data_IF_981972488276
#
_entry.id   IF_981972488276
#
_cell.length_a   1.000
_cell.length_b   1.000
_cell.length_c   1.000
_cell.angle_alpha   90.00
_cell.angle_beta   90.00
_cell.angle_gamma   90.00
#
_symmetry.space_group_name_H-M   'P 1'
#
loop_
_entity.id
_entity.type
_entity.pdbx_description
1 polymer ?
#
# COMPACT_ATOMS: atom_id res chain seq x y z
N UNK A 1 -55.23 -32.35 35.60
CA UNK A 1 -53.32 -32.24 35.44
C UNK A 1 -52.63 -31.51 33.96
N UNK A 2 -52.39 -30.44 34.28
CA UNK A 2 -52.68 -29.51 33.30
C UNK A 2 -50.76 -29.90 32.94
N UNK A 3 -50.06 -30.10 31.84
CA UNK A 3 -48.63 -30.06 31.93
C UNK A 3 -48.50 -28.87 30.85
N UNK A 4 -48.00 -27.35 31.53
CA UNK A 4 -47.87 -26.76 30.68
C UNK A 4 -46.22 -26.93 30.11
N UNK A 5 -46.52 -26.98 29.03
CA UNK A 5 -45.19 -27.24 28.26
C UNK A 5 -44.29 -25.81 27.44
N UNK A 6 -43.50 -25.18 27.99
CA UNK A 6 -42.75 -24.19 27.98
C UNK A 6 -41.88 -24.13 26.91
N UNK A 7 -42.17 -23.24 25.92
CA UNK A 7 -41.24 -23.09 24.88
C UNK A 7 -40.40 -22.55 25.08
N UNK A 8 -39.30 -23.35 25.48
CA UNK A 8 -38.15 -22.12 24.99
C UNK A 8 -36.97 -21.96 23.98
N UNK A 9 -37.69 -20.89 23.28
CA UNK A 9 -36.76 -20.01 22.13
C UNK A 9 -35.54 -19.90 22.46
N UNK A 10 -35.32 -21.03 22.37
CA UNK A 10 -33.42 -20.60 22.16
C UNK A 10 -33.09 -19.83 20.67
N UNK A 11 -32.86 -18.49 21.07
CA UNK A 11 -32.48 -17.84 20.40
C UNK A 11 -30.91 -18.01 20.14
N UNK A 12 -30.46 -18.80 18.78
CA UNK A 12 -29.54 -19.02 18.43
C UNK A 12 -28.65 -17.36 18.92
N UNK A 13 -27.87 -17.15 19.04
CA UNK A 13 -27.05 -16.00 18.80
C UNK A 13 -25.67 -16.55 17.83
N UNK A 14 -26.28 -16.48 16.66
CA UNK A 14 -25.35 -16.80 15.55
C UNK A 14 -24.81 -15.48 15.18
N UNK A 15 -23.43 -15.18 14.64
CA UNK A 15 -22.35 -14.65 14.18
C UNK A 15 -23.09 -13.29 13.40
N UNK A 16 -23.74 -12.44 14.84
CA UNK A 16 -24.11 -11.54 13.63
C UNK A 16 -22.63 -10.67 12.45
N UNK A 17 -22.91 -11.13 11.41
CA UNK A 17 -22.57 -10.76 10.12
C UNK A 17 -23.12 -9.60 9.55
N UNK A 18 -23.27 -8.91 10.43
CA UNK A 18 -23.73 -7.22 10.04
C UNK A 18 -22.34 -6.38 9.54
N UNK A 19 -22.21 -6.78 8.32
CA UNK A 19 -21.28 -5.94 7.48
C UNK A 19 -22.21 -4.71 7.51
N UNK A 20 -22.46 -3.77 8.64
CA UNK A 20 -23.42 -2.60 8.39
C UNK A 20 -22.48 -1.85 7.73
N UNK A 21 -22.60 -1.21 6.40
CA UNK A 21 -22.76 -0.72 5.21
C UNK A 21 -22.50 0.46 5.78
N UNK A 22 -21.82 1.65 5.27
CA UNK A 22 -21.90 3.01 6.21
C UNK A 22 -22.94 3.56 4.86
N UNK A 23 -23.20 4.89 5.78
CA UNK A 23 -24.28 5.49 4.92
C UNK A 23 -23.56 6.07 3.92
N UNK A 24 -24.57 6.74 2.68
CA UNK A 24 -24.06 7.89 1.62
C UNK A 24 -23.49 8.82 1.60
N UNK A 25 -23.34 9.46 3.12
CA UNK A 25 -23.30 10.59 3.07
C UNK A 25 -21.79 10.05 3.51
N UNK A 26 -21.23 9.34 3.79
CA UNK A 26 -19.89 9.48 4.59
C UNK A 26 -19.02 8.07 3.13
N UNK A 27 -19.50 7.48 2.55
CA UNK A 27 -19.30 7.08 1.85
C UNK A 27 -18.82 7.98 0.41
N UNK A 28 -19.58 9.33 0.37
CA UNK A 28 -19.15 10.14 -0.52
C UNK A 28 -18.13 11.15 0.14
N UNK A 29 -18.27 11.42 1.34
CA UNK A 29 -16.95 12.24 2.16
C UNK A 29 -15.75 11.73 2.02
N UNK A 30 -15.85 9.96 2.14
CA UNK A 30 -14.33 8.99 1.91
C UNK A 30 -13.60 9.18 0.16
N UNK A 31 -15.09 9.27 -0.01
CA UNK A 31 -14.65 9.35 -1.50
C UNK A 31 -14.17 10.64 -2.45
N UNK A 32 -14.76 12.05 -2.04
CA UNK A 32 -14.17 13.13 -2.69
C UNK A 32 -12.91 12.90 -1.88
N UNK A 33 -12.51 13.04 -0.30
CA UNK A 33 -11.30 12.95 -0.08
C UNK A 33 -9.99 12.11 -0.81
N UNK A 34 -10.14 11.05 -0.83
CA UNK A 34 -9.49 9.91 -1.71
C UNK A 34 -9.22 10.59 -2.66
N UNK A 35 -10.36 10.79 -3.82
CA UNK A 35 -10.26 11.00 -5.15
C UNK A 35 -9.11 12.42 -5.26
N UNK A 36 -8.92 13.22 -4.35
CA UNK A 36 -8.02 14.64 -4.35
C UNK A 36 -6.59 13.78 -4.32
N UNK A 37 -6.72 12.76 -3.45
CA UNK A 37 -5.35 12.67 -2.83
C UNK A 37 -4.73 11.21 -4.22
N UNK A 38 -5.42 10.25 -4.26
CA UNK A 38 -5.45 9.68 -5.61
C UNK A 38 -4.49 10.14 -7.00
N UNK A 39 -5.45 11.44 -7.02
CA UNK A 39 -5.28 12.38 -8.08
C UNK A 39 -3.97 13.02 -8.40
N UNK A 40 -3.48 13.58 -7.18
CA UNK A 40 -2.21 14.21 -6.46
C UNK A 40 -1.20 12.94 -7.04
N UNK A 41 -1.28 11.55 -6.80
CA UNK A 41 -0.44 10.40 -6.46
C UNK A 41 0.35 10.28 -7.88
N UNK A 42 -1.14 9.92 -8.43
CA UNK A 42 -1.03 9.40 -10.01
C UNK A 42 -0.34 10.85 -11.27
N UNK A 43 -0.66 12.34 -10.81
CA UNK A 43 0.05 13.39 -11.18
C UNK A 43 1.78 13.55 -11.35
N UNK A 44 1.45 12.69 -10.03
CA UNK A 44 3.36 12.88 -9.61
C UNK A 44 3.85 11.88 -10.01
N UNK A 45 3.15 10.38 -9.94
CA UNK A 45 4.31 9.21 -11.16
C UNK A 45 4.25 8.90 -11.98
N UNK A 46 3.28 10.45 -12.78
CA UNK A 46 3.60 10.43 -14.25
C UNK A 46 4.81 11.68 -14.44
N UNK A 47 5.22 12.08 -13.65
CA UNK A 47 6.53 13.25 -13.70
C UNK A 47 7.73 12.87 -13.55
N UNK A 48 7.66 11.52 -12.72
CA UNK A 48 9.15 10.74 -12.52
C UNK A 48 9.19 10.14 -13.60
N UNK A 49 10.19 10.70 -14.42
CA UNK A 49 11.37 10.79 -15.26
C UNK A 49 12.40 10.09 -15.02
N UNK A 50 12.53 8.75 -15.94
CA UNK A 50 14.22 7.41 -15.44
C UNK A 50 15.23 8.59 -15.45
N UNK A 51 15.14 9.75 -16.42
CA UNK A 51 16.15 10.80 -15.87
C UNK A 51 17.33 10.98 -14.45
N UNK A 52 15.95 11.07 -13.61
CA UNK A 52 16.42 11.91 -12.16
C UNK A 52 16.74 10.51 -11.55
N UNK A 53 15.96 9.26 -11.51
CA UNK A 53 17.10 8.43 -10.79
C UNK A 53 18.62 7.97 -11.88
N UNK A 54 18.35 8.13 -13.44
CA UNK A 54 19.57 7.83 -13.65
C UNK A 54 20.92 8.91 -13.32
N UNK A 55 20.33 9.98 -13.10
CA UNK A 55 20.91 11.16 -12.04
C UNK A 55 21.30 10.93 -10.89
N UNK A 56 20.87 10.54 -9.87
CA UNK A 56 20.94 10.59 -8.43
C UNK A 56 21.37 9.45 -8.36
N UNK A 57 21.12 8.11 -9.10
CA UNK A 57 21.50 6.67 -7.98
C UNK A 57 22.77 6.17 -8.99
N UNK A 58 22.31 6.02 -10.45
CA UNK A 58 22.53 5.06 -11.65
C UNK A 58 24.11 5.01 -11.70
N UNK A 59 24.22 6.79 -12.34
CA UNK A 59 25.85 7.03 -12.35
C UNK A 59 26.81 7.12 -11.33
N UNK A 60 26.26 6.90 -10.19
CA UNK A 60 26.96 6.55 -8.73
C UNK A 60 27.26 5.23 -8.65
N UNK A 61 26.09 4.20 -9.12
CA UNK A 61 26.42 2.96 -8.72
C UNK A 61 27.06 2.31 -9.50
N UNK A 62 27.55 2.40 -11.12
CA UNK A 62 28.43 2.63 -12.16
C UNK A 62 29.83 2.94 -11.46
N UNK A 63 29.97 4.34 -10.73
CA UNK A 63 31.41 4.43 -10.72
C UNK A 63 32.03 3.77 -9.70
N UNK A 64 31.43 3.57 -8.39
CA UNK A 64 31.50 2.79 -7.40
C UNK A 64 31.65 0.98 -8.00
N UNK A 65 31.43 0.72 -9.47
CA UNK A 65 31.56 -1.18 -9.89
C UNK A 65 30.51 -1.30 -9.01
N UNK A 66 28.87 -0.70 -8.46
CA UNK A 66 28.26 -1.80 -7.93
C UNK A 66 27.04 -2.57 -8.66
N UNK A 67 27.65 -3.08 -10.06
CA UNK A 67 26.83 -3.79 -10.89
C UNK A 67 25.49 -4.41 -10.74
N UNK A 68 25.72 -5.34 -9.97
CA UNK A 68 24.48 -5.92 -9.00
C UNK A 68 23.72 -5.59 -7.89
N UNK A 69 24.30 -4.11 -7.80
CA UNK A 69 23.05 -3.10 -6.87
C UNK A 69 22.22 -1.67 -8.38
N UNK A 70 23.27 -1.45 -9.21
CA UNK A 70 22.62 -1.13 -10.37
C UNK A 70 21.58 -1.71 -11.14
N UNK A 71 21.64 -3.40 -11.04
CA UNK A 71 21.24 -4.57 -11.68
C UNK A 71 19.43 -4.39 -11.19
N UNK A 72 19.34 -4.57 -9.43
CA UNK A 72 18.47 -4.45 -8.81
C UNK A 72 17.53 -3.53 -8.89
N UNK A 73 18.28 -2.42 -8.98
CA UNK A 73 17.66 -1.03 -9.01
C UNK A 73 17.06 -0.53 -10.24
N UNK A 74 17.61 -1.07 -11.14
CA UNK A 74 17.24 -0.71 -12.67
C UNK A 74 15.46 -1.72 -12.53
N UNK A 75 15.53 -2.96 -12.47
CA UNK A 75 15.05 -3.60 -12.86
C UNK A 75 13.48 -3.10 -11.46
N UNK A 76 13.87 -2.77 -10.45
CA UNK A 76 13.11 -1.88 -9.10
C UNK A 76 12.10 -1.05 -10.10
N UNK A 77 13.07 -0.13 -10.88
CA UNK A 77 12.55 0.94 -11.44
C UNK A 77 11.53 0.34 -12.47
N UNK A 78 11.59 -0.38 -13.50
CA UNK A 78 10.83 -0.89 -14.48
C UNK A 78 9.69 -1.39 -13.95
N UNK A 79 9.98 -2.50 -13.26
CA UNK A 79 8.60 -3.01 -12.01
C UNK A 79 7.78 -1.65 -11.68
N UNK A 80 8.05 -0.75 -10.80
CA UNK A 80 7.15 0.56 -10.10
C UNK A 80 6.73 0.89 -11.61
N UNK A 81 7.10 1.46 -12.24
CA UNK A 81 7.03 2.17 -13.75
C UNK A 81 5.61 1.58 -14.19
N UNK A 82 5.90 0.45 -15.08
CA UNK A 82 5.12 -0.57 -15.60
C UNK A 82 4.01 -1.17 -14.30
N UNK A 83 3.63 -1.24 -13.29
CA UNK A 83 2.82 -1.05 -11.91
C UNK A 83 1.73 0.38 -12.32
N UNK A 84 2.99 0.84 -12.34
CA UNK A 84 2.37 2.41 -12.05
C UNK A 84 0.98 3.08 -13.47
N UNK A 85 1.51 2.73 -14.42
CA UNK A 85 1.00 2.99 -15.77
C UNK A 85 -0.74 2.13 -15.76
N UNK A 86 -0.07 0.53 -14.95
CA UNK A 86 -1.64 0.02 -15.00
C UNK A 86 -2.22 0.84 -14.13
N UNK A 87 -2.12 1.57 -12.96
CA UNK A 87 -2.88 2.03 -12.53
C UNK A 87 -3.41 3.09 -13.07
N UNK A 88 -2.92 3.93 -13.30
CA UNK A 88 -3.13 5.09 -14.28
C UNK A 88 -4.28 4.86 -15.38
N UNK A 89 -4.24 3.83 -16.61
CA UNK A 89 -4.87 3.76 -17.01
C UNK A 89 -6.25 2.85 -16.67
N UNK A 90 -6.33 2.47 -15.51
CA UNK A 90 -8.10 2.02 -15.00
C UNK A 90 -8.94 3.02 -15.04
N UNK A 91 -9.95 2.78 -15.13
CA UNK A 91 -11.48 3.64 -15.05
C UNK A 91 -11.74 3.26 -13.68
N UNK A 92 -11.51 3.97 -12.44
CA UNK A 92 -11.71 3.82 -11.20
C UNK A 92 -13.14 3.98 -10.33
N UNK A 93 -14.15 2.80 -9.94
CA UNK A 93 -15.19 2.57 -9.61
C UNK A 93 -15.55 3.12 -8.34
N UNK A 94 -15.71 3.79 -7.61
CA UNK A 94 -15.04 4.22 -6.35
C UNK A 94 -16.34 3.83 -5.50
N UNK A 95 -17.66 3.86 -6.35
CA UNK A 95 -19.57 3.31 -5.38
C UNK A 95 -19.40 1.66 -5.47
N UNK A 96 -17.88 1.01 -6.37
CA UNK A 96 -18.12 -0.37 -6.33
C UNK A 96 -17.22 -0.93 -5.50
N UNK A 97 -16.18 -0.08 -5.02
CA UNK A 97 -15.29 -0.51 -3.58
C UNK A 97 -15.62 -0.75 -2.88
N UNK A 98 -15.35 -1.66 -2.04
CA UNK A 98 -16.22 -2.44 -0.82
C UNK A 98 -14.70 -1.47 0.04
N UNK A 99 -13.85 -0.73 -0.24
CA UNK A 99 -13.68 -0.02 0.86
C UNK A 99 -13.92 1.17 1.41
N UNK A 100 -14.68 2.04 0.30
CA UNK A 100 -15.51 3.00 0.68
C UNK A 100 -17.08 2.96 1.44
N UNK A 101 -17.42 1.89 1.94
CA UNK A 101 -18.70 1.54 2.49
C UNK A 101 -18.56 0.66 3.65
N UNK A 102 -17.62 -0.38 3.57
CA UNK A 102 -17.06 -0.65 5.30
C UNK A 102 -16.76 0.02 5.79
N UNK A 103 -17.24 -0.21 7.23
CA UNK A 103 -16.39 0.62 8.52
C UNK A 103 -15.29 -0.04 8.93
N UNK A 104 -14.62 1.26 9.79
CA UNK A 104 -13.60 0.67 10.36
C UNK A 104 -13.52 -0.35 10.86
N UNK A 105 -12.35 -1.12 11.27
CA UNK A 105 -12.83 -2.20 12.37
C UNK A 105 -11.14 -2.33 12.41
N UNK A 106 -9.80 -1.74 12.07
CA UNK A 106 -8.76 -2.05 12.17
C UNK A 106 -7.91 -0.68 12.76
N UNK A 107 -6.68 -0.99 13.79
CA UNK A 107 -6.23 -0.02 13.94
C UNK A 107 -5.00 -0.11 13.47
N UNK A 108 -3.79 1.39 13.27
CA UNK A 108 -2.59 1.34 12.88
C UNK A 108 -1.72 2.53 13.29
N UNK A 109 -1.28 2.89 13.30
CA UNK A 109 0.07 3.91 14.44
C UNK A 109 1.00 4.06 13.05
N UNK A 110 1.25 5.78 12.78
CA UNK A 110 1.92 6.57 12.41
C UNK A 110 2.39 7.61 12.99
N UNK A 111 3.25 8.09 12.81
CA UNK A 111 4.04 8.97 13.70
C UNK A 111 3.52 9.63 14.99
N UNK A 112 3.62 8.85 15.73
CA UNK A 112 2.83 8.31 17.22
C UNK A 112 1.58 8.86 17.30
N UNK A 113 0.37 8.56 16.46
CA UNK A 113 -0.37 8.54 16.00
C UNK A 113 -1.61 7.20 15.79
N UNK A 114 -2.38 7.14 16.29
CA UNK A 114 -3.83 5.88 16.01
C UNK A 114 -4.60 6.53 14.68
N UNK A 115 -4.13 5.55 14.22
CA UNK A 115 -5.53 5.85 12.87
C UNK A 115 -6.15 4.57 12.58
N UNK A 116 -7.52 5.09 11.95
CA UNK A 116 -8.43 3.92 11.94
C UNK A 116 -8.47 3.55 10.21
N UNK A 117 -8.60 1.93 10.05
CA UNK A 117 -9.05 1.73 8.54
C UNK A 117 -9.86 0.45 9.20
N UNK A 118 -10.36 0.14 7.76
CA UNK A 118 -11.15 -1.41 7.54
C UNK A 118 -9.92 -2.48 7.03
N UNK A 119 -10.55 -3.97 6.71
CA UNK A 119 -9.82 -4.81 5.95
C UNK A 119 -8.81 -4.74 4.85
N UNK A 120 -9.89 -3.54 3.86
CA UNK A 120 -9.24 -3.46 3.04
C UNK A 120 -7.77 -2.51 2.59
N UNK A 121 -8.12 -1.43 3.69
CA UNK A 121 -6.70 -0.95 4.34
C UNK A 121 -5.66 -1.78 4.93
N UNK A 122 -5.99 -2.55 5.87
CA UNK A 122 -5.45 -3.28 6.54
C UNK A 122 -4.47 -4.07 5.36
N UNK A 123 -5.34 -4.93 4.56
CA UNK A 123 -4.60 -5.43 3.73
C UNK A 123 -3.51 -4.98 2.61
N UNK A 124 -3.92 -3.56 2.51
CA UNK A 124 -2.48 -2.75 1.63
C UNK A 124 -1.72 -2.38 2.52
N UNK A 125 -1.72 -2.25 4.01
CA UNK A 125 -0.40 -2.06 4.59
C UNK A 125 0.38 -3.40 4.76
N UNK A 126 -0.27 -4.78 5.06
CA UNK A 126 0.50 -6.07 5.16
C UNK A 126 1.33 -6.23 3.39
N UNK A 127 0.44 -5.72 2.63
CA UNK A 127 1.43 -5.95 1.29
C UNK A 127 2.38 -5.12 1.50
N UNK A 128 2.60 -3.73 1.64
CA UNK A 128 3.41 -3.10 1.94
C UNK A 128 4.71 -3.48 2.33
N UNK A 129 4.58 -4.15 3.53
CA UNK A 129 5.22 -5.20 4.73
C UNK A 129 5.63 -5.91 4.08
N UNK A 130 5.11 -6.76 3.43
CA UNK A 130 5.67 -8.00 2.36
C UNK A 130 6.07 -7.34 0.79
N UNK A 131 6.19 -6.44 0.33
CA UNK A 131 7.04 -6.07 -0.65
C UNK A 131 8.49 -5.10 -0.08
N UNK A 132 7.96 -4.00 0.98
CA UNK A 132 9.57 -3.85 1.38
C UNK A 132 10.39 -4.82 1.87
N UNK A 133 10.00 -5.62 2.79
CA UNK A 133 10.61 -7.11 3.13
C UNK A 133 11.43 -7.55 1.77
N UNK A 134 10.77 -7.93 1.08
CA UNK A 134 11.27 -8.92 -0.63
C UNK A 134 12.65 -7.84 -1.20
N UNK A 135 12.25 -6.37 -1.39
CA UNK A 135 12.97 -5.35 -2.03
C UNK A 135 14.17 -4.97 -1.09
N UNK A 136 13.83 -5.21 0.33
CA UNK A 136 15.23 -4.87 0.99
C UNK A 136 16.22 -6.22 1.31
N UNK A 137 15.35 -7.35 0.77
CA UNK A 137 16.48 -9.03 0.99
C UNK A 137 17.04 -9.26 -0.85
N UNK A 138 16.22 -8.46 -1.61
CA UNK A 138 17.26 -8.27 -2.95
C UNK A 138 18.06 -7.23 -2.96
N UNK A 139 18.12 -6.50 -2.34
CA UNK A 139 18.80 -4.98 -2.67
C UNK A 139 20.02 -5.36 -1.75
N UNK A 140 19.73 -6.30 -0.43
CA UNK A 140 20.56 -6.74 0.20
C UNK A 140 21.65 -7.41 -0.46
N UNK A 141 21.05 -8.48 -1.07
CA UNK A 141 21.85 -9.21 -2.19
C UNK A 141 22.97 -8.84 -3.16
N UNK A 142 22.04 -7.79 -4.08
CA UNK A 142 23.27 -7.09 -5.00
C UNK A 142 23.97 -6.49 -4.14
N UNK A 143 24.13 -5.99 -2.86
CA UNK A 143 25.27 -5.41 -1.83
C UNK A 143 26.20 -6.41 -1.94
N UNK A 144 25.63 -7.64 -1.10
CA UNK A 144 26.70 -8.94 -0.94
C UNK A 144 27.59 -8.99 -2.39
N UNK A 145 26.78 -9.51 -3.30
CA UNK A 145 27.07 -9.60 -4.78
C UNK A 145 28.53 -8.74 -5.34
N UNK A 146 27.95 -7.19 -5.06
CA UNK A 146 29.28 -6.58 -5.07
C UNK A 146 30.18 -6.32 -4.36
N UNK A 147 30.14 -7.00 -3.19
CA UNK A 147 31.33 -7.17 -2.07
C UNK A 147 31.23 -5.66 -1.39
N UNK A 148 29.87 -5.67 -1.51
CA UNK A 148 29.50 -4.20 -0.70
C UNK A 148 28.95 -3.83 0.63
N UNK A 149 29.15 -2.99 1.61
CA UNK A 149 28.23 -3.10 2.77
C UNK A 149 26.96 -2.42 2.49
N UNK A 150 26.14 -3.49 2.82
CA UNK A 150 24.70 -2.80 2.72
C UNK A 150 24.15 -1.13 3.14
N UNK A 151 23.56 -1.05 2.40
CA UNK A 151 23.44 0.96 2.40
C UNK A 151 22.11 0.89 2.00
N UNK A 152 21.56 0.58 2.70
CA UNK A 152 19.54 1.20 2.80
C UNK A 152 19.35 2.09 2.30
N UNK A 153 19.54 2.71 3.04
CA UNK A 153 19.04 4.52 2.86
C UNK A 153 19.73 5.00 1.27
N UNK A 154 20.55 4.39 1.00
CA UNK A 154 21.03 4.88 -0.84
C UNK A 154 20.45 4.18 -1.39
N UNK A 155 19.31 3.22 -1.76
CA UNK A 155 18.48 2.19 -2.29
C UNK A 155 17.56 3.60 -2.95
N UNK A 156 17.19 3.47 -4.21
CA UNK A 156 16.01 3.93 -4.65
C UNK A 156 14.59 3.14 -4.38
N UNK A 157 14.75 1.90 -4.29
CA UNK A 157 13.57 1.34 -3.25
C UNK A 157 13.34 1.26 -2.04
N UNK A 158 14.26 1.57 -0.92
CA UNK A 158 13.77 2.40 -0.25
C UNK A 158 13.61 3.78 0.10
N UNK A 159 13.79 4.99 -0.89
CA UNK A 159 13.18 6.10 -1.04
C UNK A 159 12.21 6.61 -1.33
N UNK A 160 11.67 6.02 -2.25
CA UNK A 160 10.61 5.80 -3.00
C UNK A 160 9.71 4.92 -2.28
N UNK A 161 9.70 3.60 -1.92
CA UNK A 161 8.79 3.06 -1.11
C UNK A 161 7.23 2.71 -1.39
N UNK A 162 7.15 3.18 -2.96
CA UNK A 162 5.66 2.97 -3.60
C UNK A 162 5.23 1.69 -4.35
N UNK A 163 6.35 0.75 -4.15
CA UNK A 163 5.79 -0.54 -5.26
C UNK A 163 4.53 -0.82 -4.16
N UNK A 164 3.79 -1.22 -4.79
CA UNK A 164 2.20 -1.72 -4.84
C UNK A 164 1.76 -0.40 -4.36
N UNK A 165 1.23 0.59 -4.03
CA UNK A 165 1.10 1.64 -4.02
C UNK A 165 0.01 2.15 -5.25
N UNK A 166 -1.31 1.78 -5.04
CA UNK A 166 -2.05 2.82 -5.90
C UNK A 166 -2.72 3.98 -5.86
N UNK A 167 -2.21 4.79 -5.13
CA UNK A 167 -3.21 5.93 -4.57
C UNK A 167 -4.53 5.51 -3.79
N UNK A 168 -4.88 4.44 -3.63
CA UNK A 168 -6.34 4.13 -2.84
C UNK A 168 -6.07 3.83 -1.41
N UNK A 169 -7.22 4.15 -0.65
CA UNK A 169 -6.92 3.67 1.41
C UNK A 169 -6.32 4.34 2.14
N UNK A 170 -5.24 4.44 1.63
CA UNK A 170 -3.82 4.88 3.05
C UNK A 170 -3.12 6.20 2.31
N UNK A 171 -2.95 7.00 3.11
CA UNK A 171 -2.27 8.27 2.60
C UNK A 171 -0.79 7.35 1.91
N UNK A 172 0.04 8.17 1.03
CA UNK A 172 1.02 7.83 0.69
C UNK A 172 1.89 7.62 1.67
N UNK A 173 2.39 8.59 2.22
CA UNK A 173 3.28 8.63 3.28
C UNK A 173 3.10 7.72 4.94
N UNK A 174 1.99 7.24 4.66
CA UNK A 174 1.52 6.12 5.62
C UNK A 174 1.54 5.05 5.02
N UNK A 175 1.79 4.40 3.77
CA UNK A 175 1.94 3.21 2.81
C UNK A 175 3.64 3.23 2.94
N UNK A 176 4.28 4.26 3.03
CA UNK A 176 5.98 3.96 2.63
C UNK A 176 6.28 3.84 4.18
N UNK A 177 5.95 4.40 5.11
CA UNK A 177 6.03 3.78 6.42
C UNK A 177 6.45 2.25 6.68
N UNK A 178 5.30 2.06 6.28
CA UNK A 178 4.89 -0.11 6.16
C UNK A 178 5.81 -0.37 5.50
N UNK A 179 6.20 0.28 4.28
CA UNK A 179 7.17 -0.49 3.63
C UNK A 179 8.57 -0.82 3.51
#
# INVERSE_FOLDING_TARGET
>A
GNRDNGNRDARGNGPRNDQQRLGRDVQDRRIREERQRADRFHQQTQRNDRSQWEQRYARQLRDNRRNQQYRYQQQYYDRLRQQQLRFTSRNYNYYNDPYYYTPASYRYSYGGRWYETNRYGSDLMRQAVNYGYNEGLDAGRADRGDGWRSDYRNSYAYEDANYGYNGYYIAQDQYNYYF
#
